data_IF_468510182904
#
_entry.id   IF_468510182904
#
_cell.length_a   1.000
_cell.length_b   1.000
_cell.length_c   1.000
_cell.angle_alpha   90.00
_cell.angle_beta   90.00
_cell.angle_gamma   90.00
#
_symmetry.space_group_name_H-M   'P 1'
#
loop_
_entity.id
_entity.type
_entity.pdbx_description
1 polymer ?
#
# COMPACT_ATOMS: atom_id res chain seq x y z
N UNK A 1 8.91 -0.12 -16.35
CA UNK A 1 9.74 -1.01 -14.84
C UNK A 1 8.54 -2.09 -14.33
N UNK A 2 8.78 -3.07 -14.08
CA UNK A 2 7.88 -4.12 -13.27
C UNK A 2 7.93 -4.14 -11.64
N UNK A 3 6.96 -4.32 -11.10
CA UNK A 3 7.21 -3.74 -9.51
C UNK A 3 7.79 -5.19 -9.05
N UNK A 4 8.82 -5.14 -8.06
CA UNK A 4 9.02 -6.66 -7.36
C UNK A 4 7.94 -6.15 -6.03
N UNK A 5 6.89 -7.83 -5.90
CA UNK A 5 6.11 -7.38 -4.39
C UNK A 5 6.96 -8.08 -3.15
N UNK A 6 7.22 -6.96 -2.17
CA UNK A 6 7.78 -8.08 -0.87
C UNK A 6 6.83 -8.22 0.03
N UNK A 7 5.23 -8.16 -0.10
CA UNK A 7 4.30 -8.37 0.54
C UNK A 7 3.13 -8.85 0.05
N UNK A 8 2.58 -10.20 -0.11
CA UNK A 8 1.33 -10.30 -0.40
C UNK A 8 -0.03 -10.67 0.29
N UNK A 9 -0.81 -9.78 0.60
CA UNK A 9 -1.91 -9.88 1.41
C UNK A 9 -2.84 -10.40 0.72
N UNK A 10 -4.34 -11.20 1.03
CA UNK A 10 -5.44 -11.11 0.82
C UNK A 10 -6.15 -10.61 -0.81
N UNK A 11 -6.19 -9.14 -0.74
CA UNK A 11 -6.59 -8.92 -1.84
C UNK A 11 -5.74 -7.60 -2.19
N UNK A 12 -4.63 -7.60 -1.85
CA UNK A 12 -4.14 -6.25 -2.12
C UNK A 12 -2.01 -6.69 -1.74
N UNK A 13 -1.57 -5.94 -2.88
CA UNK A 13 0.13 -6.74 -3.20
C UNK A 13 0.87 -4.83 -2.43
N UNK A 14 1.60 -5.28 -1.52
CA UNK A 14 2.39 -3.91 -1.58
C UNK A 14 4.22 -4.21 -2.13
N UNK A 15 4.54 -3.05 -3.09
CA UNK A 15 5.38 -3.59 -3.87
C UNK A 15 6.60 -2.22 -3.85
N UNK A 16 7.99 -2.27 -3.90
CA UNK A 16 8.63 -1.05 -3.61
C UNK A 16 8.76 -0.44 -5.31
N UNK A 17 8.39 1.04 -5.10
CA UNK A 17 7.99 1.49 -6.74
C UNK A 17 9.73 2.63 -6.93
N UNK A 18 10.21 3.08 -5.73
CA UNK A 18 11.72 3.31 -5.37
C UNK A 18 11.93 3.75 -4.05
N UNK A 19 13.25 3.83 -3.96
CA UNK A 19 13.72 3.77 -2.50
C UNK A 19 12.92 4.60 -1.54
N UNK A 20 12.57 4.01 -0.72
CA UNK A 20 11.93 4.74 0.57
C UNK A 20 10.46 4.71 0.17
N UNK A 21 9.96 4.16 -1.36
CA UNK A 21 8.48 4.79 -1.52
C UNK A 21 8.17 3.04 -1.93
N UNK A 22 6.80 2.80 -0.85
CA UNK A 22 5.89 1.60 -1.59
C UNK A 22 4.70 1.86 -1.78
N UNK A 23 4.20 1.50 -3.16
CA UNK A 23 2.48 1.06 -3.56
C UNK A 23 2.47 0.00 -2.41
N UNK A 24 0.77 0.44 -1.74
CA UNK A 24 -0.18 -0.72 -1.88
C UNK A 24 -0.98 -0.92 -3.10
N UNK A 25 -1.43 -1.43 -3.83
CA UNK A 25 -2.77 -1.87 -4.83
C UNK A 25 -3.44 -2.90 -4.80
N UNK A 26 -4.46 -2.97 -5.32
CA UNK A 26 -5.60 -4.24 -5.22
C UNK A 26 -4.85 -5.35 -6.39
N UNK A 27 -5.35 -6.37 -5.96
CA UNK A 27 -4.99 -7.66 -6.79
C UNK A 27 -6.31 -7.68 -8.05
N UNK A 28 -6.10 -8.32 -9.35
CA UNK A 28 -7.44 -8.70 -9.85
C UNK A 28 -8.14 -9.39 -9.17
N UNK A 29 -9.46 -9.09 -9.00
CA UNK A 29 -10.15 -9.56 -8.61
C UNK A 29 -11.68 -10.31 -9.53
N UNK A 30 -12.09 -11.23 -9.68
CA UNK A 30 -12.88 -11.68 -10.55
C UNK A 30 -14.26 -11.49 -10.23
N UNK A 31 -14.15 -11.62 -8.71
CA UNK A 31 -15.76 -11.60 -8.55
C UNK A 31 -16.01 -9.54 -8.17
N UNK A 32 -16.63 -9.06 -9.15
CA UNK A 32 -17.14 -7.81 -9.06
C UNK A 32 -17.99 -7.07 -8.00
N UNK A 33 -18.95 -7.95 -6.65
CA UNK A 33 -18.94 -7.24 -5.67
C UNK A 33 -18.29 -7.25 -4.37
N UNK A 34 -16.72 -8.42 -4.56
CA UNK A 34 -16.22 -8.10 -3.74
C UNK A 34 -15.00 -6.97 -4.20
N UNK A 35 -14.86 -6.82 -5.55
CA UNK A 35 -14.10 -6.07 -5.98
C UNK A 35 -14.09 -4.54 -6.02
N UNK A 36 -15.76 -4.33 -6.03
CA UNK A 36 -16.18 -3.34 -5.45
C UNK A 36 -16.33 -2.56 -4.19
N UNK A 37 -16.53 -3.62 -3.53
CA UNK A 37 -16.15 -3.63 -1.86
C UNK A 37 -15.04 -3.20 -1.10
N UNK A 38 -13.79 -3.83 -1.85
CA UNK A 38 -12.51 -3.54 -1.56
C UNK A 38 -11.90 -2.66 -2.16
N UNK A 39 -12.46 -2.29 -3.47
CA UNK A 39 -12.12 -0.31 -4.07
C UNK A 39 -12.68 0.72 -3.07
N UNK A 40 -13.65 0.15 -2.33
CA UNK A 40 -13.73 1.45 -1.56
C UNK A 40 -13.30 1.03 -0.22
N UNK A 41 -13.02 -0.27 0.44
CA UNK A 41 -11.92 0.21 1.52
C UNK A 41 -10.57 0.82 1.02
N UNK A 42 -10.17 0.93 -0.29
CA UNK A 42 -8.98 1.91 -0.65
C UNK A 42 -9.29 3.49 -0.48
N UNK A 43 -10.73 3.78 -1.14
CA UNK A 43 -11.16 5.00 -0.79
C UNK A 43 -11.24 5.20 0.97
N UNK A 44 -11.92 4.61 1.68
CA UNK A 44 -11.86 4.95 2.71
C UNK A 44 -10.51 5.26 3.66
N UNK A 45 -9.40 3.69 3.12
CA UNK A 45 -8.56 4.09 3.73
C UNK A 45 -7.28 5.13 3.05
N UNK A 46 -7.59 5.75 2.26
CA UNK A 46 -6.93 7.26 1.81
C UNK A 46 -7.94 7.84 2.48
N UNK A 47 -8.98 8.90 2.32
CA UNK A 47 -9.41 9.34 3.54
C UNK A 47 -9.05 9.58 4.82
N UNK A 48 -8.90 8.36 5.78
CA UNK A 48 -8.20 8.07 6.83
C UNK A 48 -6.81 8.15 6.83
N UNK A 49 -5.57 8.36 6.08
CA UNK A 49 -4.65 8.32 5.69
C UNK A 49 -4.18 9.82 5.55
N UNK A 50 -5.35 10.58 4.75
CA UNK A 50 -5.40 12.35 4.46
C UNK A 50 -5.44 12.80 6.07
N UNK A 51 -6.74 12.32 6.57
CA UNK A 51 -7.11 13.26 7.93
C UNK A 51 -5.83 12.54 9.02
N UNK A 52 -5.13 11.94 8.79
CA UNK A 52 -4.24 11.50 9.89
C UNK A 52 -2.90 12.61 9.47
N UNK A 53 -2.86 12.93 8.55
CA UNK A 53 -1.87 13.65 7.98
C UNK A 53 -0.27 13.21 8.40
N UNK A 54 0.60 14.79 8.27
CA UNK A 54 1.83 13.60 8.45
C UNK A 54 2.18 13.47 10.00
N UNK A 55 2.90 12.65 10.47
CA UNK A 55 2.69 11.97 11.47
C UNK A 55 4.02 11.20 11.90
N UNK A 56 5.31 11.78 12.85
CA UNK A 56 6.50 11.04 12.76
C UNK A 56 6.44 9.03 12.94
N UNK A 57 5.29 8.90 13.95
CA UNK A 57 5.20 7.73 14.09
C UNK A 57 3.88 6.42 13.27
N UNK A 58 3.20 7.31 12.54
CA UNK A 58 2.89 6.32 11.41
C UNK A 58 3.03 6.29 9.96
N UNK A 59 2.90 5.64 9.31
CA UNK A 59 3.65 5.69 7.78
C UNK A 59 2.78 6.64 7.34
N UNK A 60 3.65 7.60 6.62
CA UNK A 60 2.65 8.59 5.70
C UNK A 60 2.58 8.72 4.29
N UNK A 61 1.40 8.92 4.14
CA UNK A 61 0.54 8.80 2.84
C UNK A 61 1.40 9.79 2.36
N UNK A 62 1.80 9.60 0.73
CA UNK A 62 2.47 10.24 -0.10
C UNK A 62 1.60 10.15 -1.57
N UNK A 63 0.58 10.34 -1.42
CA UNK A 63 -1.01 10.27 -2.41
C UNK A 63 -1.08 9.36 -3.05
N UNK A 64 -2.13 9.65 -3.44
CA UNK A 64 -2.46 8.50 -4.94
C UNK A 64 -1.80 8.01 -5.91
N UNK A 65 -1.74 6.66 -6.48
CA UNK A 65 -0.88 6.63 -7.74
C UNK A 65 -1.78 6.07 -8.77
N UNK A 66 -1.92 7.19 -9.55
CA UNK A 66 -2.73 6.73 -11.01
C UNK A 66 -1.85 6.94 -12.25
N UNK A 67 -0.84 6.90 -12.16
CA UNK A 67 -0.16 7.67 -13.35
C UNK A 67 0.35 6.00 -14.48
N UNK A 68 -0.13 6.13 -15.69
CA UNK A 68 -0.41 5.41 -16.91
C UNK A 68 1.49 4.45 -16.52
N UNK A 69 0.95 3.02 -16.49
CA UNK A 69 1.85 2.58 -16.64
C UNK A 69 2.46 1.42 -14.54
N UNK A 70 1.56 1.94 -14.22
CA UNK A 70 1.44 1.12 -12.70
C UNK A 70 0.25 0.88 -12.19
N UNK A 71 0.02 -0.17 -11.24
CA UNK A 71 -1.18 -0.45 -10.53
C UNK A 71 -1.71 1.39 -9.82
N UNK A 72 -3.02 1.37 -10.06
CA UNK A 72 -3.39 2.14 -9.34
C UNK A 72 -3.93 1.55 -7.75
N UNK A 73 -3.51 2.94 -6.70
CA UNK A 73 -3.02 2.55 -5.38
C UNK A 73 -2.17 3.66 -4.37
N UNK A 74 -2.14 2.99 -2.85
CA UNK A 74 -1.86 4.20 -1.97
C UNK A 74 -0.14 4.41 -1.91
N UNK A 75 0.34 5.48 -2.41
CA UNK A 75 1.95 5.71 -2.08
C UNK A 75 1.85 6.31 -0.29
N UNK A 76 2.68 5.16 0.29
CA UNK A 76 3.28 5.13 1.46
C UNK A 76 4.71 5.32 1.56
N UNK A 77 5.25 5.95 2.52
CA UNK A 77 6.60 5.77 3.14
C UNK A 77 6.89 4.44 3.21
N UNK A 78 8.47 3.82 3.18
CA UNK A 78 9.10 2.56 3.52
C UNK A 78 8.90 2.72 4.99
N UNK A 79 8.84 1.37 5.99
CA UNK A 79 9.14 1.38 7.41
C UNK A 79 10.63 0.75 7.18
N UNK A 80 11.66 1.57 7.79
CA UNK A 80 12.86 1.68 8.23
C UNK A 80 13.53 -0.15 8.37
N UNK A 81 12.46 -0.83 9.14
CA UNK A 81 13.23 -1.77 9.61
C UNK A 81 11.82 -3.37 8.44
N UNK A 82 11.29 -2.71 8.40
CA UNK A 82 10.08 -3.21 7.65
C UNK A 82 8.98 -3.74 8.71
N UNK A 83 8.52 -4.83 9.02
CA UNK A 83 7.68 -5.20 9.74
C UNK A 83 8.31 -5.79 10.86
N UNK A 84 7.42 -5.45 12.35
CA UNK A 84 7.87 -5.46 13.56
C UNK A 84 8.10 -6.61 14.49
N UNK A 85 7.03 -7.60 14.18
CA UNK A 85 7.18 -9.06 14.53
C UNK A 85 8.27 -9.79 13.23
N UNK A 86 8.46 -9.74 12.38
CA UNK A 86 9.61 -9.93 11.73
C UNK A 86 11.32 -9.25 12.52
N UNK A 87 11.05 -8.11 12.80
CA UNK A 87 12.03 -7.61 13.03
C UNK A 87 12.60 -8.28 14.70
N UNK A 88 11.34 -8.69 15.65
CA UNK A 88 11.26 -9.53 16.80
C UNK A 88 11.80 -11.12 16.65
N UNK A 89 11.63 -11.68 15.47
CA UNK A 89 12.17 -12.73 15.03
C UNK A 89 13.47 -13.07 14.47
N UNK A 90 13.90 -11.92 13.80
CA UNK A 90 15.08 -12.36 13.55
C UNK A 90 16.18 -11.77 14.53
N UNK A 91 15.76 -11.18 15.75
CA UNK A 91 16.88 -10.95 16.62
C UNK A 91 17.10 -11.80 17.78
#
# INVERSE_FOLDING_TARGET
MALSPFELGSTSVFSQVQPGVVLKYLRPIKNRALAARITNCFVVGREILEALGKHPRIVNYLGWQDNAGLPQGLLLTEANHGNLQRYLDEK
#
